data_IF_436645228468
#
_entry.id   IF_436645228468
#
_cell.length_a   1.000
_cell.length_b   1.000
_cell.length_c   1.000
_cell.angle_alpha   90.00
_cell.angle_beta   90.00
_cell.angle_gamma   90.00
#
_symmetry.space_group_name_H-M   'P 1'
#
loop_
_entity.id
_entity.type
_entity.pdbx_description
1 polymer ?
#
# COMPACT_ATOMS: atom_id res chain seq x y z
N UNK A 1 0.25 12.74 -20.89
CA UNK A 1 0.75 12.28 -19.42
C UNK A 1 -1.39 11.70 -19.74
N UNK A 2 -1.89 12.68 -19.41
CA UNK A 2 -4.03 12.53 -19.45
C UNK A 2 -4.04 12.04 -20.19
N UNK A 3 -4.04 12.46 -21.67
CA UNK A 3 -4.37 11.81 -23.01
C UNK A 3 -3.97 10.38 -22.87
N UNK A 4 -2.68 9.66 -22.68
CA UNK A 4 -2.25 8.55 -22.52
C UNK A 4 -3.17 7.84 -20.71
N UNK A 5 -3.12 8.24 -20.22
CA UNK A 5 -4.25 7.69 -19.10
C UNK A 5 -5.97 7.80 -20.13
N UNK A 6 -6.41 8.14 -20.58
CA UNK A 6 -7.79 8.06 -21.25
C UNK A 6 -7.53 6.80 -22.04
N UNK A 7 -6.72 6.78 -22.86
CA UNK A 7 -6.76 5.64 -24.03
C UNK A 7 -6.38 4.20 -23.47
N UNK A 8 -5.68 4.41 -22.58
CA UNK A 8 -5.34 3.07 -22.01
C UNK A 8 -6.46 2.56 -21.23
N UNK A 9 -7.40 3.61 -20.44
CA UNK A 9 -8.45 3.48 -19.77
C UNK A 9 -9.38 2.92 -20.53
N UNK A 10 -9.78 3.49 -21.61
CA UNK A 10 -10.52 3.22 -22.62
C UNK A 10 -10.59 2.02 -23.36
N UNK A 11 -9.00 1.37 -23.71
CA UNK A 11 -8.75 0.21 -24.40
C UNK A 11 -9.04 -0.71 -23.11
N UNK A 12 -8.85 -0.41 -21.47
CA UNK A 12 -8.94 -1.68 -20.87
C UNK A 12 -10.24 -2.01 -20.45
N UNK A 13 -11.87 -0.66 -20.80
CA UNK A 13 -13.03 -0.69 -20.23
C UNK A 13 -13.35 -1.47 -21.79
N UNK A 14 -12.83 -1.49 -22.94
CA UNK A 14 -13.39 -1.65 -23.55
C UNK A 14 -13.43 -3.69 -24.10
N UNK A 15 -11.95 -4.34 -23.30
CA UNK A 15 -11.76 -5.55 -23.00
C UNK A 15 -12.83 -6.20 -22.14
N UNK A 16 -12.91 -5.05 -20.93
CA UNK A 16 -14.04 -5.62 -19.84
C UNK A 16 -15.36 -5.72 -20.77
N UNK A 17 -16.12 -4.76 -21.07
CA UNK A 17 -17.16 -5.39 -21.74
C UNK A 17 -17.15 -6.33 -22.62
N UNK A 18 -16.32 -6.74 -23.08
CA UNK A 18 -16.06 -7.90 -24.48
C UNK A 18 -15.92 -9.50 -23.26
N UNK A 19 -15.23 -9.35 -22.73
CA UNK A 19 -14.92 -10.90 -21.53
C UNK A 19 -15.57 -10.69 -19.95
N UNK A 20 -16.11 -9.29 -19.60
CA UNK A 20 -17.00 -9.30 -18.39
C UNK A 20 -15.53 -9.33 -17.37
N UNK A 21 -16.43 -10.05 -16.61
CA UNK A 21 -15.44 -10.81 -15.03
C UNK A 21 -14.45 -11.80 -15.54
N UNK A 22 -14.49 -12.57 -16.66
CA UNK A 22 -13.37 -13.48 -16.90
C UNK A 22 -12.16 -12.41 -17.35
N UNK A 23 -12.16 -11.75 -17.87
CA UNK A 23 -10.54 -10.75 -17.95
C UNK A 23 -10.23 -10.07 -16.70
N UNK A 24 -11.05 -10.03 -15.81
CA UNK A 24 -10.84 -9.51 -13.67
C UNK A 24 -10.02 -10.54 -13.53
N UNK A 25 -10.55 -11.45 -13.64
CA UNK A 25 -9.77 -12.98 -12.77
C UNK A 25 -8.79 -13.52 -13.27
N UNK A 26 -8.31 -13.18 -14.29
CA UNK A 26 -6.93 -13.54 -15.09
C UNK A 26 -5.91 -12.69 -15.17
N UNK A 27 -6.48 -11.28 -14.39
CA UNK A 27 -5.22 -9.97 -13.88
C UNK A 27 -4.75 -10.70 -12.53
N UNK A 28 -3.01 -10.89 -12.85
CA UNK A 28 -2.55 -10.79 -11.34
C UNK A 28 -1.69 -9.50 -11.64
N UNK A 29 -1.62 -8.82 -10.49
CA UNK A 29 -1.09 -7.48 -10.30
C UNK A 29 0.59 -7.84 -9.06
N UNK A 30 1.27 -6.64 -8.57
CA UNK A 30 1.70 -6.64 -7.39
C UNK A 30 2.30 -5.14 -7.48
N UNK A 31 2.54 -5.10 -6.23
CA UNK A 31 3.38 -3.68 -6.28
C UNK A 31 4.61 -3.77 -4.73
N UNK A 32 5.05 -2.63 -4.87
CA UNK A 32 6.18 -2.77 -3.81
C UNK A 32 6.12 -1.83 -2.81
N UNK A 33 6.12 -1.53 -1.61
CA UNK A 33 5.99 -0.98 -0.95
C UNK A 33 7.25 -1.08 0.65
N UNK A 34 7.21 0.03 1.16
CA UNK A 34 8.44 0.36 2.71
C UNK A 34 6.93 -0.05 3.77
N UNK A 35 7.74 -1.23 4.95
CA UNK A 35 7.13 -1.14 5.84
C UNK A 35 7.94 -0.99 7.00
N UNK A 36 7.39 0.14 7.86
CA UNK A 36 8.44 0.07 8.91
C UNK A 36 8.18 -0.95 9.93
N UNK A 37 8.97 -0.89 10.67
CA UNK A 37 8.85 -1.96 12.33
C UNK A 37 8.04 -1.48 13.02
N UNK A 38 8.20 0.36 13.04
CA UNK A 38 7.32 1.07 13.88
C UNK A 38 7.11 2.26 13.12
N UNK A 39 5.42 2.10 13.02
CA UNK A 39 4.66 3.52 12.81
C UNK A 39 4.44 3.71 13.59
N UNK A 40 4.61 5.51 13.94
CA UNK A 40 4.08 6.01 14.95
C UNK A 40 2.71 6.26 15.00
N UNK A 41 1.84 6.13 15.73
CA UNK A 41 0.49 6.63 15.29
C UNK A 41 0.06 7.91 15.07
N UNK A 42 -0.68 7.95 14.25
CA UNK A 42 -1.51 9.20 13.33
C UNK A 42 -2.35 10.06 14.58
N UNK A 43 -2.55 11.06 13.98
CA UNK A 43 -3.25 12.09 15.07
C UNK A 43 -4.44 11.40 15.68
N UNK A 44 -5.48 10.76 14.42
CA UNK A 44 -6.60 9.83 14.72
C UNK A 44 -6.73 8.63 15.65
N UNK A 45 -5.45 7.95 15.77
CA UNK A 45 -4.95 6.89 16.63
C UNK A 45 -4.63 7.42 17.79
N UNK A 46 -3.99 8.84 18.32
CA UNK A 46 -3.51 9.25 19.44
C UNK A 46 -4.46 10.05 20.23
N UNK A 47 -5.77 9.99 19.48
CA UNK A 47 -7.18 11.11 20.33
C UNK A 47 -7.11 10.62 21.30
N UNK A 48 -7.15 11.46 22.40
CA UNK A 48 -7.55 10.43 23.48
C UNK A 48 -8.64 11.96 24.08
N UNK A 49 -9.99 10.78 24.51
CA UNK A 49 -11.17 11.94 25.35
C UNK A 49 -10.56 12.20 26.41
N UNK A 50 -10.03 13.67 26.85
CA UNK A 50 -10.02 14.37 28.32
C UNK A 50 -11.31 15.30 28.40
N UNK A 51 -11.55 15.47 29.65
CA UNK A 51 -12.29 16.35 30.24
C UNK A 51 -11.68 17.57 30.63
N UNK A 52 -12.27 18.98 30.27
CA UNK A 52 -11.56 20.29 30.10
C UNK A 52 -10.74 20.21 31.05
N UNK A 53 -10.79 20.08 32.47
CA UNK A 53 -10.04 20.42 33.71
C UNK A 53 -8.81 18.95 33.65
N UNK A 54 -8.44 18.23 32.85
CA UNK A 54 -7.46 17.20 32.53
C UNK A 54 -6.28 18.09 32.34
N UNK A 55 -5.09 17.68 32.24
CA UNK A 55 -3.55 18.25 32.18
C UNK A 55 -3.82 17.35 30.46
N UNK A 56 -3.16 18.88 29.72
CA UNK A 56 -3.56 17.96 28.06
C UNK A 56 -1.99 16.77 27.96
N UNK A 57 -3.08 15.77 27.12
CA UNK A 57 -2.22 14.57 27.15
C UNK A 57 -0.65 15.02 26.26
N UNK A 58 0.08 14.34 26.76
CA UNK A 58 1.73 14.08 26.52
C UNK A 58 1.56 13.49 25.01
N UNK A 59 1.72 14.18 24.21
CA UNK A 59 2.03 13.44 22.75
C UNK A 59 3.43 13.35 22.74
N UNK A 60 3.73 11.87 22.80
CA UNK A 60 5.17 11.12 22.27
C UNK A 60 5.34 11.96 20.85
N UNK A 61 6.43 12.49 20.51
CA UNK A 61 6.83 12.90 18.92
C UNK A 61 7.70 11.12 18.77
N UNK A 62 7.01 10.34 18.07
CA UNK A 62 7.77 9.28 17.60
C UNK A 62 7.98 9.43 16.39
N UNK A 63 9.18 9.01 15.46
CA UNK A 63 9.31 9.37 14.60
C UNK A 63 9.57 7.84 14.15
N UNK A 64 8.70 7.43 12.89
CA UNK A 64 9.00 6.03 12.49
C UNK A 64 10.23 5.22 12.48
N UNK A 65 10.69 4.29 12.69
CA UNK A 65 11.98 3.33 12.83
C UNK A 65 12.83 3.64 11.57
N UNK A 66 14.08 3.94 11.71
CA UNK A 66 15.33 4.17 10.73
C UNK A 66 14.99 2.59 10.44
N UNK A 67 14.68 1.48 11.11
CA UNK A 67 14.50 -0.03 10.33
C UNK A 67 12.87 0.32 9.53
N UNK A 68 13.11 -0.47 8.47
CA UNK A 68 12.21 -0.65 7.56
C UNK A 68 12.51 -1.43 6.42
N UNK A 69 12.01 -2.22 5.97
CA UNK A 69 11.74 -3.40 5.26
C UNK A 69 11.11 -3.17 3.57
N UNK A 70 11.75 -3.71 2.29
CA UNK A 70 11.15 -3.53 1.27
C UNK A 70 10.29 -4.59 0.79
N UNK A 71 9.08 -4.05 0.75
CA UNK A 71 7.55 -5.35 0.69
C UNK A 71 7.73 -5.91 -0.62
N UNK A 72 7.85 -6.81 -1.32
CA UNK A 72 6.92 -6.99 -2.68
C UNK A 72 6.02 -7.54 -2.83
N UNK A 73 4.68 -7.49 -2.44
CA UNK A 73 3.19 -8.69 -3.05
C UNK A 73 3.00 -8.67 -4.20
N UNK A 74 2.22 -9.76 -4.42
CA UNK A 74 1.51 -10.03 -5.82
C UNK A 74 0.45 -10.54 -5.67
N UNK A 75 -0.83 -10.51 -5.98
CA UNK A 75 -2.03 -11.18 -5.89
C UNK A 75 -2.88 -11.22 -7.02
N UNK A 76 -4.06 -11.61 -7.01
CA UNK A 76 -5.04 -12.12 -8.07
C UNK A 76 -6.20 -12.17 -7.39
N UNK A 77 -7.17 -12.11 -8.08
CA UNK A 77 -8.97 -12.23 -7.04
C UNK A 77 -9.46 -13.00 -5.96
N UNK A 78 -8.39 -14.23 -5.96
CA UNK A 78 -7.96 -15.41 -5.13
C UNK A 78 -7.79 -15.10 -3.93
N UNK A 79 -6.62 -14.06 -3.58
CA UNK A 79 -5.71 -13.55 -2.62
C UNK A 79 -4.37 -13.23 -2.92
N UNK A 80 -3.30 -13.24 -2.04
CA UNK A 80 -2.03 -12.71 -2.03
C UNK A 80 -1.66 -14.12 -2.98
N UNK A 81 -0.84 -14.61 -4.07
CA UNK A 81 -0.29 -15.36 -4.54
C UNK A 81 1.54 -15.76 -3.61
N UNK A 82 1.85 -14.38 -3.82
CA UNK A 82 3.77 -14.28 -3.35
C UNK A 82 3.57 -13.26 -2.50
N UNK A 83 4.38 -13.27 -1.82
CA UNK A 83 4.79 -12.05 -0.63
C UNK A 83 6.99 -12.29 -0.49
N UNK A 84 7.19 -11.36 -0.52
CA UNK A 84 8.34 -11.35 0.26
C UNK A 84 8.66 -9.92 0.46
N UNK A 85 10.13 -10.33 1.62
CA UNK A 85 10.53 -9.21 2.31
C UNK A 85 11.42 -8.95 2.46
N UNK A 86 12.19 -8.00 1.76
CA UNK A 86 13.46 -7.65 2.05
C UNK A 86 13.88 -6.87 2.91
N UNK A 87 15.50 -7.70 3.40
CA UNK A 87 16.44 -6.91 4.69
C UNK A 87 16.88 -5.55 4.08
N UNK A 88 16.86 -5.12 5.36
CA UNK A 88 17.73 -3.24 5.11
C UNK A 88 18.63 -3.54 4.27
N UNK A 89 18.78 -2.68 3.43
CA UNK A 89 20.00 -2.67 2.13
C UNK A 89 20.19 -3.74 0.69
N UNK A 90 18.97 -4.23 0.72
CA UNK A 90 18.60 -4.77 -0.71
C UNK A 90 17.66 -4.22 -1.19
N UNK A 91 17.96 -4.24 -2.49
CA UNK A 91 16.68 -3.52 -3.90
C UNK A 91 16.08 -4.09 -4.49
N UNK A 92 15.27 -4.16 -4.91
CA UNK A 92 14.93 -4.83 -6.51
C UNK A 92 15.79 -4.61 -7.82
N UNK A 93 16.52 -5.51 -8.43
CA UNK A 93 16.57 -4.97 -9.37
C UNK A 93 16.09 -5.91 -10.88
N UNK A 94 16.33 -5.99 -11.53
CA UNK A 94 16.17 -6.26 -13.41
C UNK A 94 17.07 -7.92 -13.92
N UNK A 95 17.60 -7.95 -12.99
CA UNK A 95 19.02 -9.63 -13.39
C UNK A 95 17.77 -10.71 -12.99
#
# INVERSE_FOLDING_TARGET
MQAQRKDMCTQLLEHYNAEGKAFLHSIRTGDESWVHHYNPECKAQSMEYVHKTSPSPRKFNVVASARKVFFTVLWNMEGVVHMEYLEQGQTVNSE
#
